data_IF_836193374462
#
_entry.id   IF_836193374462
#
_cell.length_a   1.000
_cell.length_b   1.000
_cell.length_c   1.000
_cell.angle_alpha   90.00
_cell.angle_beta   90.00
_cell.angle_gamma   90.00
#
_symmetry.space_group_name_H-M   'P 1'
#
loop_
_entity.id
_entity.type
_entity.pdbx_description
1 polymer ?
#
# COMPACT_ATOMS: atom_id res chain seq x y z
N UNK A 1 36.36 61.66 4.48
CA UNK A 1 36.61 60.20 5.18
C UNK A 1 35.88 59.06 6.22
N UNK A 2 35.56 59.96 7.54
CA UNK A 2 34.59 59.19 8.73
C UNK A 2 33.93 58.77 8.13
N UNK A 3 32.55 59.47 7.41
CA UNK A 3 31.39 59.48 7.51
C UNK A 3 31.43 58.31 6.31
N UNK A 4 32.27 58.31 5.45
CA UNK A 4 31.87 57.06 4.29
C UNK A 4 32.63 55.20 4.72
N UNK A 5 33.45 55.78 5.97
CA UNK A 5 34.27 54.55 7.12
C UNK A 5 33.03 53.83 7.72
N UNK A 6 32.30 54.89 8.67
CA UNK A 6 31.54 54.26 9.25
C UNK A 6 30.00 53.68 8.47
N UNK A 7 29.91 54.30 7.05
CA UNK A 7 28.91 53.59 6.70
C UNK A 7 29.24 52.09 6.06
N UNK A 8 30.66 51.91 5.68
CA UNK A 8 31.24 50.78 5.44
C UNK A 8 31.13 49.84 6.31
N UNK A 9 31.30 50.18 7.55
CA UNK A 9 31.29 49.34 8.69
C UNK A 9 29.73 48.85 8.81
N UNK A 10 29.07 49.99 8.89
CA UNK A 10 27.25 49.37 9.11
C UNK A 10 27.09 48.34 7.99
N UNK A 11 27.51 48.59 7.03
CA UNK A 11 27.35 47.54 5.60
C UNK A 11 27.90 46.30 5.99
N UNK A 12 29.28 46.20 6.21
CA UNK A 12 29.59 44.63 6.87
C UNK A 12 29.19 44.48 8.43
N UNK A 13 28.39 45.09 8.96
CA UNK A 13 28.10 44.38 10.04
C UNK A 13 26.46 44.55 9.94
N UNK A 14 25.51 44.72 8.88
CA UNK A 14 24.45 44.44 7.93
C UNK A 14 24.75 43.23 7.41
N UNK A 15 25.31 42.75 6.65
CA UNK A 15 26.02 41.47 5.80
C UNK A 15 26.25 40.55 6.43
N UNK A 16 27.05 40.71 8.17
CA UNK A 16 27.08 39.88 8.94
C UNK A 16 26.05 38.99 9.78
N UNK A 17 25.28 40.57 9.92
CA UNK A 17 24.22 39.94 10.49
C UNK A 17 23.01 38.96 9.40
N UNK A 18 23.03 39.34 8.46
CA UNK A 18 22.04 38.41 7.30
C UNK A 18 22.86 37.24 7.29
N UNK A 19 24.01 36.99 7.31
CA UNK A 19 24.92 35.38 7.53
C UNK A 19 24.47 34.68 8.39
N UNK A 20 24.03 35.30 9.28
CA UNK A 20 23.96 34.52 10.62
C UNK A 20 22.07 34.13 11.19
N UNK A 21 21.30 34.63 10.21
CA UNK A 21 19.89 34.62 10.39
C UNK A 21 19.82 33.13 9.52
N UNK A 22 20.35 32.88 8.20
CA UNK A 22 20.20 31.72 7.43
C UNK A 22 20.81 30.39 8.00
N UNK A 23 21.76 30.64 8.89
CA UNK A 23 22.02 29.40 9.33
C UNK A 23 21.93 28.61 10.34
N UNK A 24 20.88 29.58 11.23
CA UNK A 24 19.76 28.71 12.38
C UNK A 24 18.84 28.01 11.62
N UNK A 25 18.30 28.39 10.56
CA UNK A 25 16.93 27.45 9.83
C UNK A 25 17.62 26.20 9.40
N UNK A 26 18.42 26.27 8.60
CA UNK A 26 19.44 25.08 7.82
C UNK A 26 19.42 24.04 8.46
N UNK A 27 19.91 24.23 9.69
CA UNK A 27 19.99 23.55 11.22
C UNK A 27 19.12 22.64 11.62
N UNK A 28 17.71 23.56 11.68
CA UNK A 28 16.81 23.16 12.41
C UNK A 28 16.02 22.17 11.04
N UNK A 29 15.92 22.09 10.01
CA UNK A 29 15.65 21.07 9.54
C UNK A 29 16.22 20.03 9.00
N UNK A 30 17.36 20.39 8.73
CA UNK A 30 18.37 19.19 8.99
C UNK A 30 18.07 17.73 9.98
N UNK A 31 17.94 18.50 11.40
CA UNK A 31 17.47 18.16 12.73
C UNK A 31 16.15 17.41 12.46
N UNK A 32 15.12 17.98 12.20
CA UNK A 32 13.58 17.67 11.99
C UNK A 32 13.34 16.35 10.78
N UNK A 33 14.38 16.17 9.77
CA UNK A 33 14.47 15.35 8.61
C UNK A 33 15.08 14.62 9.12
N UNK A 34 16.19 14.19 10.31
CA UNK A 34 16.70 13.13 10.46
C UNK A 34 15.37 12.37 11.64
N UNK A 35 14.52 13.37 12.35
CA UNK A 35 14.18 12.79 13.17
C UNK A 35 12.66 12.33 12.92
N UNK A 36 12.42 12.54 11.17
CA UNK A 36 11.25 12.11 10.70
C UNK A 36 11.82 10.42 10.06
N UNK A 37 13.34 10.58 9.61
CA UNK A 37 13.89 9.22 8.94
C UNK A 37 13.99 8.09 10.59
N UNK A 38 13.81 8.47 11.44
CA UNK A 38 13.73 7.92 12.66
C UNK A 38 12.22 7.05 12.78
N UNK A 39 11.33 7.79 12.77
CA UNK A 39 9.98 7.56 13.08
C UNK A 39 9.24 6.80 11.79
N UNK A 40 9.65 7.16 10.38
CA UNK A 40 9.10 6.21 9.03
C UNK A 40 8.51 5.07 9.21
N UNK A 41 9.64 4.24 9.92
CA UNK A 41 9.26 2.24 9.91
C UNK A 41 8.41 2.63 11.18
N UNK A 42 8.36 3.50 12.45
CA UNK A 42 7.64 2.94 13.44
C UNK A 42 6.59 3.36 13.87
N UNK A 43 6.27 5.03 13.24
CA UNK A 43 5.36 5.77 13.95
C UNK A 43 5.23 6.83 12.24
N UNK A 44 4.55 6.16 10.64
CA UNK A 44 4.42 6.88 9.80
C UNK A 44 3.93 8.21 9.94
N UNK A 45 2.91 8.01 11.11
CA UNK A 45 1.61 9.06 10.76
C UNK A 45 2.51 10.07 11.59
N UNK A 46 3.21 9.77 12.77
CA UNK A 46 3.91 11.07 13.27
C UNK A 46 5.04 11.65 12.69
N UNK A 47 5.56 10.85 11.55
CA UNK A 47 6.72 11.33 10.58
C UNK A 47 6.26 12.24 9.91
N UNK A 48 4.65 12.40 9.38
CA UNK A 48 4.03 12.81 8.49
C UNK A 48 3.59 14.21 9.08
N UNK A 49 3.60 13.93 10.38
CA UNK A 49 2.41 15.05 11.23
C UNK A 49 4.00 16.24 11.34
N UNK A 50 5.17 15.84 11.28
CA UNK A 50 6.38 16.40 11.39
C UNK A 50 6.81 17.26 11.03
N UNK A 51 6.30 16.20 9.04
CA UNK A 51 6.91 16.44 7.87
C UNK A 51 5.99 17.88 7.83
N UNK A 52 4.90 17.53 7.69
CA UNK A 52 3.86 18.83 7.46
C UNK A 52 3.97 20.63 8.59
N UNK A 53 4.65 20.02 9.27
CA UNK A 53 5.15 21.27 10.57
C UNK A 53 6.39 22.18 9.77
N UNK A 54 7.02 21.56 8.82
CA UNK A 54 8.34 22.02 8.28
C UNK A 54 8.11 23.65 7.46
N UNK A 55 8.18 24.08 7.48
CA UNK A 55 8.29 25.64 6.16
C UNK A 55 9.14 25.30 4.83
N UNK A 56 8.04 25.20 4.08
CA UNK A 56 8.88 24.70 2.88
C UNK A 56 9.78 25.30 2.10
N UNK A 57 9.54 26.31 2.34
CA UNK A 57 10.10 27.81 1.20
C UNK A 57 11.18 28.44 1.56
N UNK A 58 12.26 27.77 2.72
CA UNK A 58 13.05 28.78 3.73
C UNK A 58 14.38 27.78 3.72
N UNK A 59 15.52 27.67 3.15
CA UNK A 59 16.99 27.23 3.61
C UNK A 59 17.07 25.61 3.24
N UNK A 60 16.24 24.64 2.70
CA UNK A 60 16.72 23.48 2.26
C UNK A 60 17.46 23.60 0.98
N UNK A 61 18.50 22.68 1.26
CA UNK A 61 19.79 22.79 0.29
C UNK A 61 18.66 21.65 -0.92
N UNK A 62 18.96 21.24 -1.94
CA UNK A 62 19.00 20.08 -2.89
C UNK A 62 18.37 18.89 -2.09
N UNK A 63 20.00 18.31 -1.54
CA UNK A 63 19.80 16.79 -0.57
C UNK A 63 19.15 16.90 0.18
N UNK A 64 18.73 18.19 1.38
CA UNK A 64 17.50 18.03 2.11
C UNK A 64 16.38 17.85 1.43
N UNK A 65 15.94 18.85 0.43
CA UNK A 65 14.86 18.97 -0.28
C UNK A 65 14.33 17.70 -0.74
N UNK A 66 15.26 16.58 -1.73
CA UNK A 66 14.83 15.59 -2.16
C UNK A 66 14.54 14.82 -1.05
N UNK A 67 15.23 14.48 0.29
CA UNK A 67 15.10 13.64 1.01
C UNK A 67 13.57 14.07 1.86
N UNK A 68 13.01 15.01 2.09
CA UNK A 68 12.28 15.37 2.37
C UNK A 68 10.83 14.95 1.65
N UNK A 69 11.19 15.20 0.22
CA UNK A 69 10.00 14.66 -0.32
C UNK A 69 9.79 13.11 -0.27
N UNK A 70 10.96 12.58 -0.33
CA UNK A 70 11.27 11.36 -0.49
C UNK A 70 10.88 10.94 1.01
N UNK A 71 11.09 11.58 2.40
CA UNK A 71 10.13 11.35 3.09
C UNK A 71 8.25 11.03 3.42
N UNK A 72 8.00 12.24 2.76
CA UNK A 72 6.22 12.50 2.58
C UNK A 72 6.00 11.31 2.08
N UNK A 73 6.57 10.64 0.39
CA UNK A 73 6.26 9.66 0.37
C UNK A 73 6.15 7.96 1.07
N UNK A 74 6.97 7.94 1.41
CA UNK A 74 7.68 6.70 2.59
C UNK A 74 6.65 7.30 3.75
N UNK A 75 6.10 7.97 4.24
CA UNK A 75 5.18 8.15 5.04
C UNK A 75 4.14 7.75 4.65
N UNK A 76 3.46 8.22 3.88
CA UNK A 76 2.41 8.27 2.75
C UNK A 76 1.71 6.53 2.48
N UNK A 77 2.68 6.37 1.88
CA UNK A 77 3.04 4.86 1.24
C UNK A 77 2.40 3.66 2.88
N UNK A 78 3.48 3.95 3.84
CA UNK A 78 3.35 3.09 4.39
C UNK A 78 1.99 2.97 5.10
N UNK A 79 1.10 4.28 5.00
CA UNK A 79 0.28 4.47 5.51
C UNK A 79 -1.06 3.88 4.64
N UNK A 80 -0.77 3.76 3.44
CA UNK A 80 -1.43 3.49 2.62
C UNK A 80 -2.54 4.39 1.54
N UNK A 81 -2.28 5.63 1.54
CA UNK A 81 -1.88 6.63 1.52
C UNK A 81 -2.15 6.79 -0.39
N UNK A 82 -2.97 7.33 -0.93
CA UNK A 82 -2.31 8.04 -2.34
C UNK A 82 -1.22 8.66 -2.09
N UNK A 83 -0.42 8.30 -3.01
CA UNK A 83 1.04 8.82 -3.62
C UNK A 83 0.87 9.95 -4.99
N UNK A 84 -0.90 9.95 -5.65
CA UNK A 84 -0.44 10.75 -7.08
C UNK A 84 -0.54 12.08 -6.98
N UNK A 85 -0.74 13.06 -5.32
CA UNK A 85 0.01 14.43 -5.15
C UNK A 85 1.70 14.42 -5.11
N UNK A 86 1.70 13.53 -5.33
CA UNK A 86 3.44 13.51 -4.96
C UNK A 86 4.24 13.54 -5.91
N UNK A 87 4.05 14.69 -6.84
CA UNK A 87 3.98 14.84 -8.27
C UNK A 87 5.83 15.46 -8.13
N UNK A 88 6.88 15.26 -6.98
CA UNK A 88 8.34 15.74 -7.55
C UNK A 88 8.79 14.42 -6.76
N UNK A 89 8.04 13.01 -6.56
CA UNK A 89 8.57 11.69 -6.03
C UNK A 89 9.46 11.36 -7.11
N UNK A 90 9.07 11.06 -8.32
CA UNK A 90 10.01 10.66 -9.30
C UNK A 90 11.24 11.10 -9.37
N UNK A 91 11.31 12.60 -9.39
CA UNK A 91 12.40 13.54 -9.28
C UNK A 91 13.81 13.17 -7.88
N UNK A 92 12.69 12.99 -6.91
CA UNK A 92 13.60 12.20 -5.71
C UNK A 92 14.11 10.71 -5.92
N UNK A 93 13.43 9.76 -6.46
CA UNK A 93 14.26 8.81 -7.05
C UNK A 93 15.23 8.99 -7.97
N UNK A 94 14.98 9.66 -9.27
CA UNK A 94 16.38 9.99 -9.62
C UNK A 94 17.60 10.36 -9.14
N UNK A 95 17.74 10.97 -7.89
CA UNK A 95 18.59 11.79 -7.41
C UNK A 95 19.55 10.99 -6.48
N UNK A 96 18.63 10.26 -5.94
CA UNK A 96 18.97 8.66 -5.12
C UNK A 96 19.89 7.79 -6.44
N UNK A 97 19.29 7.71 -6.88
CA UNK A 97 19.45 6.76 -8.21
C UNK A 97 20.69 7.32 -9.03
N UNK A 98 21.21 8.51 -9.16
CA UNK A 98 22.40 9.07 -9.92
C UNK A 98 23.53 9.10 -9.10
N UNK A 99 23.10 9.49 -7.79
CA UNK A 99 24.06 9.05 -6.62
C UNK A 99 24.38 7.71 -6.17
N UNK A 100 23.87 6.54 -6.75
CA UNK A 100 24.15 5.15 -6.94
C UNK A 100 23.55 4.83 -4.97
N UNK A 101 22.77 5.66 -4.02
CA UNK A 101 22.36 5.32 -2.95
C UNK A 101 21.61 3.88 -2.72
N UNK A 102 22.49 2.93 -2.88
CA UNK A 102 21.87 1.60 -2.48
C UNK A 102 20.58 1.16 -1.67
N UNK A 103 21.29 2.15 -0.38
CA UNK A 103 20.19 1.93 0.61
C UNK A 103 19.10 2.28 0.13
N UNK A 104 18.70 3.08 -0.65
CA UNK A 104 17.68 3.81 -1.05
C UNK A 104 16.76 2.59 -2.32
N UNK A 105 17.74 2.19 -2.49
CA UNK A 105 17.55 1.65 -4.18
C UNK A 105 16.09 0.55 -4.13
N UNK A 106 15.98 0.07 -3.38
CA UNK A 106 15.03 -1.14 -3.23
C UNK A 106 13.28 -0.26 -3.13
N UNK A 107 13.85 0.78 -2.03
CA UNK A 107 12.53 1.21 -1.57
C UNK A 107 12.21 2.45 -2.82
N UNK A 108 13.29 2.75 -3.74
CA UNK A 108 12.75 3.87 -4.31
C UNK A 108 11.90 2.99 -5.75
N UNK A 109 12.60 1.65 -6.15
CA UNK A 109 11.88 0.64 -6.86
C UNK A 109 10.21 1.12 -7.18
N UNK A 110 9.64 0.30 -5.18
CA UNK A 110 8.50 0.29 -4.40
C UNK A 110 7.91 1.28 -4.32
N UNK A 111 8.53 2.63 -4.14
CA UNK A 111 7.80 4.11 -4.46
C UNK A 111 7.15 4.27 -5.50
N UNK A 112 8.45 4.27 -6.49
CA UNK A 112 8.10 4.26 -8.27
C UNK A 112 7.25 3.60 -8.63
N UNK A 113 7.10 1.95 -8.12
CA UNK A 113 5.62 1.01 -8.45
C UNK A 113 4.41 1.92 -8.21
N UNK A 114 4.32 2.05 -6.91
CA UNK A 114 3.08 2.64 -6.11
C UNK A 114 2.65 3.89 -6.57
N UNK A 115 4.09 4.86 -6.61
CA UNK A 115 3.54 5.92 -7.46
C UNK A 115 2.09 5.96 -8.83
N UNK A 116 3.09 4.98 -9.85
CA UNK A 116 2.66 4.75 -11.05
C UNK A 116 1.03 4.28 -10.99
N UNK A 117 1.06 2.87 -9.71
CA UNK A 117 -0.27 2.77 -9.27
C UNK A 117 -1.36 3.70 -9.60
N UNK A 118 -1.36 4.52 -8.10
CA UNK A 118 -1.98 5.39 -7.78
C UNK A 118 -2.24 6.60 -9.41
N UNK A 119 -1.51 6.56 -10.71
CA UNK A 119 -1.24 7.33 -11.68
C UNK A 119 -2.33 6.37 -12.70
N UNK A 120 -2.33 5.59 -12.41
CA UNK A 120 -3.13 4.15 -13.43
C UNK A 120 -2.07 3.99 -14.56
N UNK A 121 -0.46 4.08 -13.99
CA UNK A 121 0.23 4.13 -14.97
C UNK A 121 0.81 2.55 -15.43
N UNK A 122 -0.04 1.83 -15.65
CA UNK A 122 0.09 -0.21 -15.50
C UNK A 122 2.12 -0.35 -15.80
N UNK A 123 2.23 0.22 -17.09
CA UNK A 123 3.06 -0.10 -17.91
C UNK A 123 4.75 0.44 -16.83
N UNK A 124 4.39 1.58 -16.45
CA UNK A 124 5.40 2.64 -15.52
C UNK A 124 5.58 1.51 -14.11
N UNK A 125 4.76 0.95 -13.90
CA UNK A 125 4.39 0.04 -12.84
C UNK A 125 5.13 -0.95 -12.97
N UNK A 126 4.67 -1.45 -13.99
CA UNK A 126 5.22 -3.26 -14.41
C UNK A 126 7.15 -2.99 -14.23
N UNK A 127 7.29 -1.98 -15.48
CA UNK A 127 9.25 -1.54 -15.38
C UNK A 127 9.61 -1.40 -13.82
N UNK A 128 8.83 -0.64 -13.19
CA UNK A 128 9.45 -0.14 -11.42
C UNK A 128 9.66 -1.66 -10.94
N UNK A 129 8.46 -2.54 -10.73
CA UNK A 129 8.65 -3.82 -10.24
C UNK A 129 9.76 -4.92 -11.16
N UNK A 130 9.85 -4.51 -12.08
CA UNK A 130 10.68 -5.70 -13.04
C UNK A 130 12.23 -5.48 -12.63
N UNK A 131 12.76 -3.99 -12.28
CA UNK A 131 13.67 -3.16 -12.39
C UNK A 131 14.28 -3.53 -10.70
N UNK A 132 13.05 -3.38 -9.82
CA UNK A 132 13.09 -3.70 -8.68
C UNK A 132 13.62 -5.02 -7.95
N UNK A 133 12.85 -6.28 -8.86
CA UNK A 133 12.71 -7.60 -8.96
C UNK A 133 14.41 -8.25 -9.32
N UNK A 134 14.86 -7.39 -10.15
CA UNK A 134 15.96 -8.03 -10.75
C UNK A 134 17.01 -7.56 -9.67
N UNK A 135 17.06 -6.15 -9.71
CA UNK A 135 18.21 -5.53 -8.18
C UNK A 135 17.84 -6.46 -7.10
N UNK A 136 16.79 -6.98 -6.82
CA UNK A 136 16.58 -7.70 -5.58
C UNK A 136 17.48 -9.31 -5.66
N UNK A 137 17.27 -9.89 -6.82
CA UNK A 137 17.27 -11.37 -7.29
C UNK A 137 18.98 -10.91 -7.22
N UNK A 138 19.61 -9.56 -7.47
CA UNK A 138 21.08 -9.49 -7.95
C UNK A 138 22.01 -9.49 -5.97
N UNK A 139 21.04 -8.84 -5.41
CA UNK A 139 21.33 -8.94 -3.88
C UNK A 139 21.07 -10.56 -3.19
N UNK A 140 20.37 -10.89 -3.76
CA UNK A 140 20.10 -12.28 -2.65
C UNK A 140 19.01 -11.84 -1.36
N UNK A 141 18.40 -10.79 -1.80
CA UNK A 141 17.64 -10.43 -0.59
C UNK A 141 15.92 -11.00 -0.63
N UNK A 142 16.16 -11.77 0.23
CA UNK A 142 14.48 -12.81 0.24
C UNK A 142 13.00 -11.72 0.35
N UNK A 143 13.53 -10.89 1.45
CA UNK A 143 12.39 -9.95 1.82
C UNK A 143 11.93 -8.89 0.71
N UNK A 144 13.05 -8.27 -0.16
CA UNK A 144 12.95 -7.41 -1.17
C UNK A 144 11.47 -8.56 -2.03
N UNK A 145 12.74 -9.64 -2.53
CA UNK A 145 12.48 -10.81 -3.79
C UNK A 145 10.48 -10.87 -3.49
N UNK A 146 10.53 -11.02 -2.42
CA UNK A 146 9.04 -11.67 -1.95
C UNK A 146 8.00 -10.31 -2.04
N UNK A 147 8.35 -9.38 -1.90
CA UNK A 147 7.52 -8.00 -2.21
C UNK A 147 7.28 -7.62 -3.23
N UNK A 148 7.97 -7.83 -4.26
CA UNK A 148 8.47 -7.66 -5.81
C UNK A 148 7.21 -8.52 -6.70
N UNK A 149 7.38 -9.53 -6.01
CA UNK A 149 7.04 -10.70 -6.50
C UNK A 149 5.31 -10.57 -6.39
N UNK A 150 5.12 -9.93 -5.37
CA UNK A 150 3.69 -9.75 -4.97
C UNK A 150 3.06 -8.72 -5.73
N UNK A 151 3.96 -7.56 -6.12
CA UNK A 151 3.91 -6.28 -6.90
C UNK A 151 3.76 -7.14 -8.41
N UNK A 152 4.32 -7.99 -8.94
CA UNK A 152 3.87 -8.84 -10.50
C UNK A 152 2.69 -9.44 -10.12
N UNK A 153 2.17 -10.31 -8.79
CA UNK A 153 1.19 -10.83 -8.89
C UNK A 153 -0.10 -10.27 -8.85
N UNK A 154 0.02 -9.06 -8.27
CA UNK A 154 -1.09 -7.48 -8.36
C UNK A 154 -1.17 -7.35 -10.04
N UNK A 155 0.52 -7.00 -10.47
CA UNK A 155 -0.43 -6.29 -12.26
C UNK A 155 -0.65 -7.64 -12.96
N UNK A 156 -0.48 -9.10 -12.67
CA UNK A 156 -0.58 -9.95 -12.86
C UNK A 156 -2.79 -10.08 -12.94
N UNK A 157 -2.95 -9.74 -12.32
CA UNK A 157 -4.44 -9.72 -11.44
C UNK A 157 -5.35 -8.43 -12.00
N UNK A 158 -4.36 -7.33 -12.40
CA UNK A 158 -4.84 -6.30 -12.64
C UNK A 158 -5.35 -6.63 -14.67
N UNK A 159 -4.13 -7.40 -15.33
CA UNK A 159 -4.06 -7.97 -16.71
C UNK A 159 -5.33 -9.30 -16.91
N UNK A 160 -5.93 -9.28 -15.23
CA UNK A 160 -7.08 -10.61 -15.55
C UNK A 160 -6.33 -11.75 -15.91
N UNK A 161 -4.76 -12.14 -16.07
CA UNK A 161 -3.73 -13.11 -15.89
C UNK A 161 -3.86 -13.78 -14.93
N UNK A 162 -5.20 -14.50 -14.47
CA UNK A 162 -4.89 -15.06 -12.93
C UNK A 162 -3.97 -16.44 -12.78
N UNK A 163 -3.71 -16.97 -14.15
CA UNK A 163 -2.74 -17.71 -14.09
C UNK A 163 -1.12 -17.15 -13.77
N UNK A 164 -0.83 -16.20 -14.45
CA UNK A 164 0.36 -15.55 -13.78
C UNK A 164 0.27 -15.21 -12.20
N UNK A 165 -0.97 -14.68 -11.78
CA UNK A 165 -0.73 -14.26 -10.46
C UNK A 165 -0.87 -15.63 -9.31
N UNK A 166 -1.33 -16.73 -10.08
CA UNK A 166 -1.15 -17.82 -8.86
C UNK A 166 0.40 -18.55 -9.18
N UNK A 167 0.68 -18.92 -9.89
CA UNK A 167 2.23 -19.06 -10.33
C UNK A 167 3.27 -18.11 -8.82
N UNK A 168 2.92 -16.75 -9.17
CA UNK A 168 4.06 -16.24 -8.57
C UNK A 168 3.11 -15.91 -7.17
N UNK A 169 2.35 -16.16 -6.41
CA UNK A 169 2.12 -16.27 -5.53
C UNK A 169 2.46 -17.82 -4.79
N UNK A 170 2.11 -18.92 -5.48
CA UNK A 170 3.00 -19.93 -5.27
C UNK A 170 4.44 -20.09 -5.00
N UNK A 171 5.21 -19.12 -5.72
CA UNK A 171 6.57 -19.15 -5.39
C UNK A 171 6.81 -18.34 -4.37
N UNK A 172 5.50 -17.11 -3.56
CA UNK A 172 5.86 -16.48 -2.49
C UNK A 172 5.71 -17.76 -1.35
N UNK A 173 4.93 -18.80 -1.80
CA UNK A 173 4.36 -19.46 -0.64
C UNK A 173 5.52 -20.44 -0.18
N UNK A 174 6.56 -20.71 -1.38
CA UNK A 174 7.69 -21.15 -1.33
C UNK A 174 8.67 -21.31 -0.08
N UNK A 175 8.77 -19.98 0.50
CA UNK A 175 9.09 -18.92 1.42
C UNK A 175 8.19 -18.73 2.97
N UNK A 176 7.03 -19.42 3.02
CA UNK A 176 6.14 -19.25 4.19
C UNK A 176 6.72 -19.29 5.31
N UNK A 177 8.21 -19.99 5.77
CA UNK A 177 8.77 -19.49 6.66
C UNK A 177 9.62 -18.36 6.83
N UNK A 178 9.50 -17.38 6.26
CA UNK A 178 9.85 -16.28 6.24
C UNK A 178 8.79 -15.21 5.91
N UNK A 179 7.82 -15.58 5.80
CA UNK A 179 6.64 -14.70 6.21
C UNK A 179 6.16 -15.09 7.48
N UNK A 180 5.65 -12.90 7.87
CA UNK A 180 4.76 -13.44 8.89
C UNK A 180 3.31 -14.10 9.28
N UNK A 181 2.57 -14.28 10.24
CA UNK A 181 1.72 -14.88 9.85
C UNK A 181 0.54 -14.13 8.71
N UNK A 182 0.71 -12.74 9.25
CA UNK A 182 -0.25 -11.79 8.49
C UNK A 182 -0.04 -11.86 6.73
N UNK A 183 0.92 -11.69 6.50
CA UNK A 183 1.85 -12.08 5.34
C UNK A 183 0.87 -13.02 4.56
N UNK A 184 1.28 -14.36 5.20
CA UNK A 184 1.04 -15.85 4.86
C UNK A 184 -0.43 -15.36 4.59
N UNK A 185 -1.41 -15.02 5.58
CA UNK A 185 -2.72 -15.24 5.60
C UNK A 185 -3.07 -14.48 4.47
N UNK A 186 -2.68 -12.89 3.98
CA UNK A 186 -2.88 -12.09 2.85
C UNK A 186 -2.28 -13.19 1.75
N UNK A 187 -1.32 -13.75 1.57
CA UNK A 187 -0.94 -14.47 0.29
C UNK A 187 -2.00 -15.75 0.46
N UNK A 188 -2.24 -16.18 0.85
CA UNK A 188 -3.53 -17.82 0.54
C UNK A 188 -4.81 -16.75 0.88
N UNK A 189 -5.23 -16.24 0.79
CA UNK A 189 -6.12 -14.84 0.46
C UNK A 189 -6.63 -15.30 -1.02
N UNK A 190 -5.13 -14.09 -1.64
CA UNK A 190 -4.63 -13.92 -2.80
C UNK A 190 -4.74 -14.63 -3.69
N UNK A 191 -4.40 -15.64 -3.33
CA UNK A 191 -3.87 -16.94 -4.05
C UNK A 191 -5.30 -18.17 -4.18
N UNK A 192 -6.36 -17.73 -3.56
CA UNK A 192 -7.70 -18.61 -2.86
C UNK A 192 -8.71 -17.71 -4.26
N UNK A 193 -8.59 -16.26 -3.97
CA UNK A 193 -9.18 -15.16 -4.80
C UNK A 193 -9.10 -15.80 -6.13
N UNK A 194 -7.70 -15.61 -6.46
CA UNK A 194 -7.44 -15.67 -8.23
C UNK A 194 -7.63 -17.35 -8.72
N UNK A 195 -7.41 -17.96 -7.71
CA UNK A 195 -8.07 -19.57 -8.56
C UNK A 195 -9.36 -19.66 -8.39
N UNK A 196 -10.43 -18.55 -7.70
CA UNK A 196 -11.95 -18.49 -7.53
C UNK A 196 -12.37 -17.81 -9.22
N UNK A 197 -11.24 -17.05 -9.60
CA UNK A 197 -11.36 -16.11 -10.87
C UNK A 197 -10.97 -17.18 -12.01
N UNK A 198 -10.12 -18.08 -11.80
CA UNK A 198 -9.61 -18.86 -12.95
C UNK A 198 -10.93 -19.91 -12.81
N UNK A 199 -11.73 -20.36 -11.63
CA UNK A 199 -12.71 -21.77 -11.61
C UNK A 199 -11.96 -22.96 -11.15
N UNK A 200 -10.76 -22.55 -10.33
CA UNK A 200 -9.77 -23.37 -9.98
C UNK A 200 -10.46 -24.10 -9.08
N UNK A 201 -10.62 -25.68 -8.61
CA UNK A 201 -11.52 -26.34 -7.57
C UNK A 201 -11.20 -26.55 -5.96
N UNK A 202 -9.77 -25.96 -5.78
CA UNK A 202 -8.97 -25.68 -4.75
C UNK A 202 -9.35 -24.43 -3.82
N UNK A 203 -10.09 -23.40 -5.03
CA UNK A 203 -10.27 -21.75 -4.42
C UNK A 203 -10.52 -21.99 -3.24
N UNK A 204 -11.57 -22.44 -2.88
CA UNK A 204 -12.46 -22.66 -1.21
C UNK A 204 -11.49 -23.05 -0.17
N UNK A 205 -10.61 -23.95 -0.43
CA UNK A 205 -10.23 -24.44 0.52
C UNK A 205 -8.60 -23.43 1.18
N UNK A 206 -7.95 -22.49 -0.10
CA UNK A 206 -6.99 -21.60 0.02
C UNK A 206 -7.66 -20.36 1.12
N UNK A 207 -8.83 -20.16 0.70
CA UNK A 207 -9.55 -18.95 0.93
C UNK A 207 -9.89 -19.31 2.90
N UNK A 208 -10.68 -20.78 2.87
CA UNK A 208 -11.02 -20.78 4.59
C UNK A 208 -9.80 -21.05 5.03
N UNK A 209 -8.72 -21.37 4.67
CA UNK A 209 -7.12 -21.74 5.13
C UNK A 209 -6.63 -20.29 5.91
N UNK A 210 -6.96 -18.65 4.98
CA UNK A 210 -6.50 -17.61 5.39
C UNK A 210 -7.43 -17.11 6.27
N UNK A 211 -8.59 -17.66 6.56
CA UNK A 211 -9.68 -17.35 7.57
C UNK A 211 -9.22 -17.49 8.48
N UNK A 212 -8.99 -18.85 8.93
CA UNK A 212 -8.85 -19.49 9.70
C UNK A 212 -7.57 -19.46 10.70
N UNK A 213 -6.34 -19.03 9.98
CA UNK A 213 -5.29 -18.42 10.06
C UNK A 213 -5.36 -17.61 10.72
N UNK A 214 -5.53 -16.37 9.79
CA UNK A 214 -6.55 -14.91 10.35
C UNK A 214 -6.89 -15.11 11.75
N UNK A 215 -7.99 -16.32 12.16
CA UNK A 215 -8.64 -15.99 13.17
C UNK A 215 -7.62 -16.72 14.10
N UNK A 216 -7.06 -18.11 14.09
CA UNK A 216 -6.24 -18.09 15.35
C UNK A 216 -5.04 -17.40 15.50
N UNK A 217 -4.81 -16.33 15.16
CA UNK A 217 -3.52 -15.23 15.15
C UNK A 217 -4.27 -14.03 15.88
N UNK A 218 -5.64 -14.10 16.28
CA UNK A 218 -6.65 -13.52 16.53
C UNK A 218 -6.65 -11.88 15.58
N UNK A 219 -6.12 -11.64 14.53
CA UNK A 219 -6.68 -11.20 13.80
C UNK A 219 -7.96 -10.93 12.82
N UNK A 220 -8.68 -11.09 13.82
CA UNK A 220 -10.26 -10.60 13.76
C UNK A 220 -10.52 -10.02 12.70
N UNK A 221 -9.81 -8.71 12.74
CA UNK A 221 -9.97 -7.08 11.22
C UNK A 221 -9.47 -7.84 10.24
N UNK A 222 -8.70 -8.51 9.71
CA UNK A 222 -8.30 -9.55 8.40
C UNK A 222 -9.12 -10.39 8.02
N UNK A 223 -9.88 -11.34 9.21
CA UNK A 223 -10.46 -13.02 8.86
C UNK A 223 -12.01 -11.99 8.14
N UNK A 224 -12.44 -10.55 8.89
CA UNK A 224 -13.51 -10.13 8.39
C UNK A 224 -13.65 -9.54 7.13
N UNK A 225 -12.28 -9.21 6.83
CA UNK A 225 -11.95 -8.39 5.68
C UNK A 225 -12.18 -9.93 4.51
N UNK A 226 -11.39 -11.05 4.58
CA UNK A 226 -11.21 -12.12 3.93
C UNK A 226 -12.61 -12.49 3.75
N UNK A 227 -13.07 -12.70 4.90
CA UNK A 227 -15.03 -13.06 4.78
C UNK A 227 -15.81 -12.19 4.18
N UNK A 228 -15.68 -11.10 4.22
CA UNK A 228 -16.77 -9.91 3.38
C UNK A 228 -16.47 -9.84 2.13
N UNK A 229 -14.93 -10.23 1.53
CA UNK A 229 -14.74 -9.68 -0.23
C UNK A 229 -15.02 -11.57 -0.67
N UNK A 230 -14.98 -12.71 -0.28
CA UNK A 230 -15.11 -13.99 -0.29
C UNK A 230 -16.81 -13.95 -0.61
N UNK A 231 -17.37 -13.36 0.26
CA UNK A 231 -18.82 -13.33 0.33
C UNK A 231 -19.79 -12.33 -0.77
N UNK A 232 -18.67 -11.18 -1.21
CA UNK A 232 -19.07 -10.74 -2.37
C UNK A 232 -18.77 -11.28 -3.41
N UNK A 233 -17.60 -11.72 -3.93
CA UNK A 233 -17.51 -12.69 -4.85
C UNK A 233 -18.48 -13.96 -5.20
N UNK A 234 -18.95 -14.92 -4.50
CA UNK A 234 -20.51 -15.42 -4.35
C UNK A 234 -21.29 -14.97 -4.73
N UNK A 235 -21.91 -13.70 -4.20
CA UNK A 235 -22.77 -13.11 -4.59
C UNK A 235 -22.72 -12.93 -6.12
N UNK A 236 -21.38 -12.19 -6.92
CA UNK A 236 -21.09 -11.81 -7.79
C UNK A 236 -21.57 -13.21 -8.65
N UNK A 237 -20.92 -14.75 -8.39
CA UNK A 237 -20.92 -15.95 -9.31
C UNK A 237 -22.41 -16.72 -8.99
N UNK A 238 -23.38 -15.57 -8.23
CA UNK A 238 -24.60 -16.36 -8.00
C UNK A 238 -25.18 -17.52 -6.96
N UNK A 239 -23.85 -17.27 -6.10
CA UNK A 239 -24.07 -18.28 -4.63
C UNK A 239 -24.87 -17.61 -3.67
N UNK A 240 -25.57 -17.06 -3.58
CA UNK A 240 -26.28 -16.23 -2.75
C UNK A 240 -26.11 -16.96 -1.06
N UNK A 241 -26.67 -17.83 -1.18
CA UNK A 241 -26.74 -18.85 -0.03
C UNK A 241 -25.24 -18.95 0.87
N UNK A 242 -24.16 -19.41 0.31
CA UNK A 242 -23.16 -19.64 0.75
C UNK A 242 -22.69 -17.82 0.93
N UNK A 243 -22.82 -16.82 -0.06
CA UNK A 243 -22.43 -15.88 0.48
C UNK A 243 -23.09 -15.51 1.96
N UNK A 244 -24.15 -15.07 2.27
CA UNK A 244 -25.20 -14.80 3.55
C UNK A 244 -24.08 -15.60 4.49
N UNK A 245 -23.90 -17.15 4.69
CA UNK A 245 -23.35 -17.76 5.70
C UNK A 245 -22.21 -17.00 6.02
N UNK A 246 -21.14 -16.82 5.01
CA UNK A 246 -20.03 -16.07 4.95
C UNK A 246 -20.35 -14.51 5.80
N UNK A 247 -21.39 -13.77 5.31
CA UNK A 247 -21.79 -12.73 5.97
C UNK A 247 -22.29 -12.96 7.61
N UNK A 248 -22.68 -13.66 7.63
CA UNK A 248 -23.17 -14.13 8.79
C UNK A 248 -21.82 -14.62 9.83
N UNK A 249 -20.99 -14.96 9.66
CA UNK A 249 -19.99 -14.80 10.24
C UNK A 249 -19.22 -14.41 10.38
N UNK A 250 -18.88 -12.79 9.84
CA UNK A 250 -18.68 -11.38 9.87
C UNK A 250 -19.22 -11.17 11.05
N UNK A 251 -20.83 -11.46 10.64
CA UNK A 251 -21.85 -10.18 12.03
C UNK A 251 -21.38 -10.97 13.09
N UNK A 252 -21.11 -11.82 13.44
CA UNK A 252 -20.57 -12.90 15.04
C UNK A 252 -19.45 -12.69 15.05
N UNK A 253 -18.61 -12.15 14.27
CA UNK A 253 -17.08 -12.16 14.82
C UNK A 253 -16.94 -10.58 15.30
N UNK A 254 -17.53 -9.54 14.38
CA UNK A 254 -17.96 -8.36 14.69
C UNK A 254 -19.48 -7.78 15.03
N UNK A 255 -19.96 -7.85 15.75
CA UNK A 255 -21.53 -7.33 16.43
C UNK A 255 -22.03 -6.16 16.36
N UNK A 256 -20.69 -5.34 16.68
CA UNK A 256 -20.99 -3.96 16.33
C UNK A 256 -21.27 -2.70 14.92
N UNK A 257 -20.73 -3.63 13.90
CA UNK A 257 -20.48 -3.30 12.27
C UNK A 257 -21.73 -3.41 11.89
N UNK A 258 -23.60 -3.63 12.77
CA UNK A 258 -24.75 -3.54 12.02
C UNK A 258 -24.57 -1.98 11.43
N UNK A 259 -23.57 -1.04 11.63
CA UNK A 259 -23.40 0.23 10.71
C UNK A 259 -22.22 -0.18 9.31
N UNK A 260 -21.96 -1.24 9.45
CA UNK A 260 -21.44 -1.28 7.97
C UNK A 260 -22.37 -1.38 6.58
N UNK A 261 -22.50 -0.05 5.78
CA UNK A 261 -23.41 -0.14 4.89
C UNK A 261 -23.45 -0.96 3.53
N UNK A 262 -22.16 -1.70 3.14
CA UNK A 262 -21.66 -2.82 2.55
C UNK A 262 -22.14 -3.90 2.90
N UNK A 263 -22.22 -4.37 4.01
CA UNK A 263 -22.80 -5.80 4.13
C UNK A 263 -23.87 -5.54 4.29
N UNK A 264 -25.00 -5.03 4.33
CA UNK A 264 -26.63 -4.75 4.16
C UNK A 264 -26.90 -4.37 2.74
N UNK A 265 -25.96 -3.57 2.37
CA UNK A 265 -26.16 -3.74 0.89
C UNK A 265 -26.24 -5.76 -0.05
N UNK A 266 -24.93 -6.17 0.62
CA UNK A 266 -24.35 -7.53 0.50
C UNK A 266 -25.79 -8.52 0.55
N UNK A 267 -26.57 -8.50 1.56
CA UNK A 267 -27.44 -9.14 1.96
C UNK A 267 -28.83 -9.02 1.76
N UNK A 268 -29.40 -7.35 1.38
CA UNK A 268 -30.30 -7.21 0.59
C UNK A 268 -30.19 -7.54 -0.77
N UNK A 269 -28.86 -7.42 -1.64
CA UNK A 269 -29.28 -8.08 -3.01
C UNK A 269 -29.19 -9.84 -3.71
N UNK A 270 -28.19 -10.33 -1.92
CA UNK A 270 -28.64 -11.65 -2.13
C UNK A 270 -30.13 -12.18 -1.66
N UNK A 271 -30.91 -11.77 -0.59
CA UNK A 271 -32.42 -11.72 -0.72
C UNK A 271 -33.28 -11.19 -1.89
N UNK A 272 -32.98 -10.38 -2.14
CA UNK A 272 -33.87 -9.92 -3.41
C UNK A 272 -33.50 -11.04 -4.88
N UNK A 273 -32.14 -11.71 -5.07
CA UNK A 273 -32.02 -12.49 -5.95
C UNK A 273 -32.72 -14.25 -5.38
N UNK A 274 -32.25 -14.53 -3.94
CA UNK A 274 -33.19 -15.83 -3.81
C UNK A 274 -34.59 -15.49 -4.01
N UNK A 275 -35.54 -14.81 -3.55
CA UNK A 275 -37.18 -14.38 -3.39
C UNK A 275 -37.13 -14.62 -5.20
N UNK A 276 -36.36 -13.73 -6.30
CA UNK A 276 -36.79 -13.99 -7.72
C UNK A 276 -36.44 -15.60 -8.14
N UNK A 277 -35.36 -15.90 -7.55
CA UNK A 277 -35.31 -17.07 -8.18
C UNK A 277 -36.82 -18.45 -7.94
N UNK A 278 -37.20 -18.36 -6.47
CA UNK A 278 -37.80 -18.59 -5.53
C UNK A 278 -39.46 -18.51 -6.29
N UNK A 279 -39.65 -17.25 -6.59
CA UNK A 279 -40.97 -17.23 -7.71
C UNK A 279 -40.91 -17.01 -9.00
N UNK A 280 -39.87 -17.43 -9.57
CA UNK A 280 -39.77 -18.24 -10.95
C UNK A 280 -39.95 -19.67 -10.74
N UNK A 281 -39.25 -20.33 -10.05
CA UNK A 281 -39.52 -21.62 -9.20
C UNK A 281 -40.56 -22.23 -9.85
N UNK A 282 -41.24 -21.77 -8.64
CA UNK A 282 -43.19 -21.53 -8.42
C UNK A 282 -43.90 -21.30 -9.94
N UNK A 283 -43.97 -20.31 -10.70
CA UNK A 283 -44.50 -20.11 -11.89
C UNK A 283 -44.16 -21.19 -12.99
N UNK A 284 -42.61 -21.61 -12.93
CA UNK A 284 -42.77 -23.17 -13.90
C UNK A 284 -43.32 -24.22 -13.10
N UNK A 285 -43.53 -24.34 -11.93
CA UNK A 285 -44.32 -25.62 -11.64
C UNK A 285 -46.08 -25.12 -11.88
N UNK A 286 -46.52 -24.16 -11.75
CA UNK A 286 -47.91 -23.71 -12.06
C UNK A 286 -48.17 -23.64 -13.19
N UNK A 287 -47.14 -23.30 -14.52
CA UNK A 287 -47.21 -23.58 -15.75
C UNK A 287 -46.84 -25.11 -16.05
N UNK A 288 -46.77 -25.94 -15.52
CA UNK A 288 -47.17 -27.61 -16.14
C UNK A 288 -47.96 -28.04 -15.65
#
# INVERSE_FOLDING_TARGET
MEKMRNILYICIMLLGIMCFVGCNDCHDNKKLLAQTDSLLQSRPDSALKLLNSIEKDVGFSEAEWMQFVWNCAQARYRMGMSLAEDSLLPEAIHYYRERKDSSRMLDGYLLEASYYKWMKQEERMDEAIENGLDYAIARKDTFWLLLFYRGKAEIAYLRNDHSQAIELMEKILQYADKLSVREHCSILYDLGLNMALANHPSSSDYLEQSIDMALAAADTASACHYLRNYAAFLANSHEYTKSNELLHRVRRLMPMTDNYPILQVIFAENFLNLHQLDSRSEERRVGK
#
